data_IF_900011913504
#
_entry.id   IF_900011913504
#
_cell.length_a   1.000
_cell.length_b   1.000
_cell.length_c   1.000
_cell.angle_alpha   90.00
_cell.angle_beta   90.00
_cell.angle_gamma   90.00
#
_symmetry.space_group_name_H-M   'P 1'
#
loop_
_entity.id
_entity.type
_entity.pdbx_description
1 polymer ?
#
# COMPACT_ATOMS: atom_id res chain seq x y z
N UNK A 1 5.89 -7.39 -1.78
CA UNK A 1 4.58 -7.05 -1.96
C UNK A 1 4.13 -8.02 -1.75
N UNK A 2 2.17 -8.04 -1.21
CA UNK A 2 1.62 -8.43 -0.47
C UNK A 2 1.10 -10.20 -1.71
N UNK A 3 1.35 -11.31 -1.19
CA UNK A 3 0.71 -12.08 -2.29
C UNK A 3 -0.55 -12.76 -1.69
N UNK A 4 -1.75 -12.96 -2.85
CA UNK A 4 -2.45 -13.89 -2.00
C UNK A 4 -2.57 -15.14 -1.59
N UNK A 5 -1.18 -15.73 -2.06
CA UNK A 5 -0.42 -17.13 -1.54
C UNK A 5 0.17 -17.11 0.05
N UNK A 6 -0.91 -17.16 0.51
CA UNK A 6 -0.79 -17.66 2.29
C UNK A 6 -0.13 -16.62 3.11
N UNK A 7 -0.80 -16.39 4.22
CA UNK A 7 -0.17 -15.35 5.26
C UNK A 7 1.22 -15.77 5.84
N UNK A 8 1.28 -17.51 5.80
CA UNK A 8 2.72 -17.32 6.52
C UNK A 8 3.83 -17.20 5.09
N UNK A 9 3.68 -17.21 4.30
CA UNK A 9 4.70 -16.96 3.48
C UNK A 9 4.86 -15.16 3.12
N UNK A 10 4.02 -14.30 3.25
CA UNK A 10 4.02 -13.38 3.38
C UNK A 10 4.54 -12.51 4.66
N UNK A 11 4.14 -13.14 5.92
CA UNK A 11 4.90 -13.27 7.13
C UNK A 11 6.56 -13.59 6.62
N UNK A 12 7.07 -14.27 6.37
CA UNK A 12 7.74 -14.87 6.15
C UNK A 12 8.78 -13.90 5.18
N UNK A 13 8.19 -13.77 4.29
CA UNK A 13 8.82 -12.69 3.13
C UNK A 13 8.98 -11.20 3.72
N UNK A 14 8.23 -10.35 4.05
CA UNK A 14 8.15 -9.44 5.26
C UNK A 14 9.47 -9.31 5.86
N UNK A 15 9.54 -10.68 7.12
CA UNK A 15 10.24 -10.67 7.91
C UNK A 15 11.87 -10.41 7.34
N UNK A 16 12.01 -11.21 6.16
CA UNK A 16 13.45 -11.48 5.68
C UNK A 16 13.63 -9.95 5.45
N UNK A 17 12.66 -8.95 4.74
CA UNK A 17 12.81 -7.72 3.78
C UNK A 17 13.08 -6.74 5.07
N UNK A 18 12.29 -6.87 6.33
CA UNK A 18 12.73 -6.37 7.35
C UNK A 18 13.77 -6.18 7.82
N UNK A 19 14.33 -7.93 8.28
CA UNK A 19 15.56 -7.96 8.79
C UNK A 19 16.79 -7.41 8.15
N UNK A 20 16.74 -7.43 6.47
CA UNK A 20 18.00 -7.39 5.10
C UNK A 20 17.86 -5.96 6.24
N UNK A 21 16.48 -4.69 5.80
CA UNK A 21 16.45 -3.71 5.83
C UNK A 21 17.46 -3.09 7.18
N UNK A 22 16.99 -3.70 8.25
CA UNK A 22 17.89 -3.77 9.68
C UNK A 22 19.13 -4.24 9.47
N UNK A 23 19.77 -4.77 9.17
CA UNK A 23 20.88 -5.00 9.01
C UNK A 23 21.46 -6.45 10.08
N UNK A 24 19.78 -7.44 10.18
CA UNK A 24 19.89 -8.30 11.09
C UNK A 24 19.67 -9.85 10.72
N UNK A 25 19.92 -9.96 8.90
CA UNK A 25 19.94 -10.57 8.51
C UNK A 25 18.69 -11.25 7.97
N UNK A 26 18.51 -12.88 7.95
CA UNK A 26 17.28 -13.50 7.69
C UNK A 26 16.47 -14.00 8.69
N UNK A 27 15.77 -12.81 9.61
CA UNK A 27 15.03 -13.17 10.69
C UNK A 27 13.70 -13.35 10.41
N UNK A 28 13.26 -14.32 11.11
CA UNK A 28 11.48 -14.78 10.44
C UNK A 28 10.52 -14.40 12.15
N UNK A 29 9.70 -13.42 12.19
CA UNK A 29 8.90 -13.26 13.13
C UNK A 29 7.86 -14.67 13.28
N UNK A 30 7.37 -14.96 14.18
CA UNK A 30 6.48 -15.82 15.03
C UNK A 30 4.86 -15.54 14.47
N UNK A 31 4.54 -14.15 14.21
CA UNK A 31 3.48 -13.20 14.17
C UNK A 31 3.69 -11.96 13.57
N UNK A 32 2.64 -11.71 12.67
CA UNK A 32 2.31 -10.34 11.65
C UNK A 32 2.66 -9.13 13.36
N UNK A 33 1.69 -9.77 14.40
CA UNK A 33 1.71 -8.78 15.53
C UNK A 33 3.11 -8.32 16.16
N UNK A 34 3.88 -9.12 15.49
CA UNK A 34 5.36 -8.64 16.78
C UNK A 34 6.42 -8.47 15.42
N UNK A 35 6.11 -8.55 14.09
CA UNK A 35 6.74 -8.20 13.18
C UNK A 35 6.65 -6.53 12.79
N UNK A 36 5.20 -6.36 13.09
CA UNK A 36 4.81 -5.09 13.12
C UNK A 36 5.08 -4.18 14.45
N UNK A 37 4.96 -5.05 15.87
CA UNK A 37 4.91 -4.01 16.72
C UNK A 37 6.72 -3.49 16.60
N UNK A 38 7.43 -4.32 15.74
CA UNK A 38 9.13 -3.77 15.94
C UNK A 38 9.06 -2.88 15.18
N UNK A 39 8.37 -3.14 13.73
CA UNK A 39 8.23 -1.98 12.83
C UNK A 39 7.91 -0.86 13.54
N UNK A 40 6.89 -0.35 14.45
CA UNK A 40 6.16 0.44 15.03
C UNK A 40 7.44 1.09 15.91
N UNK A 41 8.06 0.67 16.52
CA UNK A 41 9.23 0.46 17.52
C UNK A 41 10.80 1.38 16.81
N UNK A 42 10.17 0.96 15.98
CA UNK A 42 11.25 1.79 14.71
C UNK A 42 11.49 3.29 14.83
N UNK A 43 12.96 4.11 14.37
CA UNK A 43 12.70 5.39 14.08
C UNK A 43 12.87 5.36 12.71
N UNK A 44 12.39 6.49 11.78
CA UNK A 44 12.51 6.84 10.56
C UNK A 44 12.53 5.81 9.53
N UNK A 45 11.59 5.14 9.19
CA UNK A 45 10.86 4.30 8.61
C UNK A 45 10.03 4.29 7.62
N UNK A 46 10.14 4.07 6.60
CA UNK A 46 8.95 4.32 5.42
C UNK A 46 8.62 2.77 5.01
N UNK A 47 7.44 2.21 5.17
CA UNK A 47 6.94 0.72 5.01
C UNK A 47 5.90 0.88 4.37
N UNK A 48 5.64 0.48 2.75
CA UNK A 48 4.89 0.45 1.79
C UNK A 48 4.39 -0.97 2.07
N UNK A 49 2.74 -1.45 1.99
CA UNK A 49 2.02 -2.67 1.88
C UNK A 49 1.59 -2.18 0.75
N UNK A 50 2.23 -2.77 -0.42
CA UNK A 50 0.95 -2.97 -1.95
C UNK A 50 0.58 -3.80 -2.11
N UNK A 51 -0.90 -3.43 -2.45
CA UNK A 51 -2.23 -4.63 -2.43
C UNK A 51 -2.39 -5.08 -1.29
N UNK A 52 -2.90 -4.15 0.09
CA UNK A 52 -3.23 -4.02 1.39
C UNK A 52 -4.10 -5.45 1.22
N UNK A 53 -5.21 -4.86 0.25
CA UNK A 53 -6.30 -6.01 0.32
C UNK A 53 -6.15 -7.57 0.43
N UNK A 54 -5.05 -8.09 -0.29
CA UNK A 54 -4.92 -9.21 -0.22
C UNK A 54 -4.61 -10.01 0.94
N UNK A 55 -3.77 -9.13 2.12
CA UNK A 55 -3.71 -9.38 3.44
C UNK A 55 -4.78 -10.07 4.39
N UNK A 56 -5.67 -8.49 4.02
CA UNK A 56 -7.05 -8.74 4.68
C UNK A 56 -8.27 -9.53 4.36
N UNK A 57 -8.26 -10.16 3.04
CA UNK A 57 -8.96 -10.88 2.36
C UNK A 57 -8.67 -11.99 3.00
N UNK A 58 -7.47 -12.47 3.08
CA UNK A 58 -7.08 -14.05 3.66
C UNK A 58 -6.99 -14.09 5.07
N UNK A 59 -6.74 -12.78 5.79
CA UNK A 59 -7.25 -12.91 7.27
C UNK A 59 -7.95 -11.22 7.62
N UNK A 60 -8.79 -11.33 7.67
CA UNK A 60 -9.89 -9.79 8.46
C UNK A 60 -9.27 -9.17 9.44
N UNK A 61 -8.35 -10.46 10.84
CA UNK A 61 -8.45 -9.85 11.85
C UNK A 61 -6.60 -9.11 11.63
N UNK A 62 -5.82 -9.17 10.48
CA UNK A 62 -4.90 -8.24 10.19
C UNK A 62 -5.13 -6.73 10.02
N UNK A 63 -6.13 -6.32 9.71
CA UNK A 63 -6.96 -4.98 9.79
C UNK A 63 -6.97 -4.49 11.06
N UNK A 64 -7.83 -5.02 12.11
CA UNK A 64 -7.80 -4.71 13.77
C UNK A 64 -6.32 -4.99 14.31
N UNK A 65 -5.82 -5.64 14.19
CA UNK A 65 -4.02 -5.60 14.32
C UNK A 65 -3.45 -4.52 14.33
N UNK A 66 -3.70 -4.18 12.88
CA UNK A 66 -2.90 -2.88 12.66
C UNK A 66 -3.64 -1.97 13.41
N UNK A 67 -4.67 -1.50 13.42
CA UNK A 67 -5.42 -0.95 14.22
C UNK A 67 -4.90 -0.29 15.12
N UNK A 68 -4.41 -1.75 16.11
CA UNK A 68 -4.62 -1.58 17.37
C UNK A 68 -2.83 -1.11 17.53
N UNK A 69 -2.17 -1.23 16.84
CA UNK A 69 -0.54 -0.75 16.52
C UNK A 69 -0.53 0.60 16.66
N UNK A 70 -1.32 1.09 15.34
CA UNK A 70 -1.52 2.64 14.75
C UNK A 70 -2.18 3.13 16.48
N UNK A 71 -3.05 2.99 16.74
CA UNK A 71 -3.63 3.51 18.17
C UNK A 71 -2.66 3.76 19.49
N UNK A 72 -1.93 2.27 19.76
CA UNK A 72 -0.96 2.70 20.55
C UNK A 72 0.43 2.94 20.51
N UNK A 73 0.81 3.40 19.40
CA UNK A 73 2.29 4.14 18.96
C UNK A 73 2.35 5.37 18.28
N UNK A 74 0.88 5.90 17.87
CA UNK A 74 0.75 7.37 17.20
C UNK A 74 1.23 8.47 17.82
N UNK A 75 0.92 8.39 19.04
CA UNK A 75 1.81 9.75 19.61
C UNK A 75 3.45 9.83 20.05
N UNK A 76 4.06 8.37 19.49
CA UNK A 76 5.55 8.49 19.63
C UNK A 76 6.36 7.58 18.40
N UNK A 77 5.66 6.93 17.62
CA UNK A 77 6.13 6.28 16.32
C UNK A 77 6.33 7.53 15.08
N UNK A 78 7.92 7.40 14.84
CA UNK A 78 7.90 8.10 14.05
C UNK A 78 7.91 7.50 12.24
N UNK A 79 7.41 5.94 12.23
CA UNK A 79 7.36 5.70 11.00
C UNK A 79 6.30 6.06 10.26
N UNK A 80 6.48 5.85 8.79
CA UNK A 80 5.02 6.06 7.52
C UNK A 80 4.98 5.00 6.91
N UNK A 81 3.48 4.48 7.32
CA UNK A 81 3.03 3.50 6.75
C UNK A 81 2.23 3.74 5.47
N UNK A 82 2.66 3.57 4.12
CA UNK A 82 1.71 3.79 3.20
C UNK A 82 0.98 2.38 2.60
N UNK A 83 -0.18 2.50 2.60
CA UNK A 83 -1.05 1.25 2.01
C UNK A 83 -1.49 1.66 0.59
N UNK A 84 -1.44 0.91 -0.16
CA UNK A 84 -2.07 0.65 -1.93
C UNK A 84 -3.15 -0.60 -1.91
N UNK A 85 -3.55 -0.55 -2.59
CA UNK A 85 -4.55 -1.54 -3.09
C UNK A 85 -5.45 -0.97 -4.37
N UNK A 86 -5.95 -1.77 -5.10
CA UNK A 86 -7.22 -2.12 -5.98
C UNK A 86 -8.40 -0.76 -5.58
N UNK A 87 -8.52 0.04 -6.22
CA UNK A 87 -9.96 1.02 -5.76
C UNK A 87 -11.28 0.45 -5.44
N UNK A 88 -11.60 -0.69 -6.14
CA UNK A 88 -12.99 -1.22 -5.39
C UNK A 88 -12.83 -2.25 -4.04
N UNK A 89 -11.49 -2.75 -3.90
CA UNK A 89 -10.79 -3.38 -2.51
C UNK A 89 -10.30 -2.33 -1.52
N UNK A 90 -9.85 -1.22 -1.63
CA UNK A 90 -9.61 0.10 -0.81
C UNK A 90 -11.07 0.85 -0.38
N UNK A 91 -11.92 0.87 -1.21
CA UNK A 91 -12.97 1.58 -1.01
C UNK A 91 -14.25 0.56 0.41
N UNK A 92 -14.39 -0.48 -0.18
CA UNK A 92 -14.84 -1.75 0.66
C UNK A 92 -13.91 -1.92 1.66
N UNK A 93 -12.92 -1.80 2.19
CA UNK A 93 -12.04 -2.55 3.03
C UNK A 93 -11.27 -1.49 3.96
N UNK A 94 -11.38 0.12 3.19
CA UNK A 94 -10.81 1.05 4.00
C UNK A 94 -11.59 2.13 4.23
N UNK A 95 -12.10 2.62 3.31
CA UNK A 95 -13.10 3.91 3.39
C UNK A 95 -14.65 3.66 3.71
N UNK A 96 -14.86 2.49 4.14
CA UNK A 96 -16.72 2.20 4.92
C UNK A 96 -16.36 2.92 6.32
N UNK A 97 -17.63 3.86 7.26
CA UNK A 97 -17.14 4.11 8.22
C UNK A 97 -16.94 2.65 9.46
N UNK A 98 -17.19 1.61 9.19
CA UNK A 98 -16.98 0.87 9.94
C UNK A 98 -16.00 0.02 10.35
N UNK A 99 -15.24 0.44 9.29
CA UNK A 99 -13.98 -0.22 9.36
C UNK A 99 -12.56 0.22 10.11
N UNK A 100 -11.97 -0.82 10.81
CA UNK A 100 -11.07 -0.25 11.81
C UNK A 100 -9.86 0.77 11.17
N UNK A 101 -9.49 0.78 10.40
CA UNK A 101 -8.24 2.04 9.98
C UNK A 101 -9.13 2.99 9.52
N UNK A 102 -10.67 3.18 9.18
CA UNK A 102 -11.34 4.87 8.93
C UNK A 102 -11.02 5.87 10.43
N UNK A 103 -10.59 6.57 9.59
CA UNK A 103 -10.27 7.78 10.49
C UNK A 103 -9.07 7.92 10.73
N UNK A 104 -8.20 7.27 10.72
CA UNK A 104 -7.02 6.77 11.11
C UNK A 104 -5.35 7.21 10.11
N UNK A 105 -6.10 7.48 8.65
CA UNK A 105 -5.39 8.03 7.74
C UNK A 105 -5.57 9.35 7.49
N UNK A 106 -4.08 9.66 7.71
CA UNK A 106 -3.69 11.27 7.23
C UNK A 106 -3.44 12.12 6.64
N UNK A 107 -3.30 11.20 5.44
CA UNK A 107 -3.18 11.43 3.66
C UNK A 107 -3.85 10.22 3.27
N UNK A 108 -4.26 10.56 2.23
CA UNK A 108 -5.16 9.62 1.22
C UNK A 108 -5.24 10.44 -0.41
N UNK A 109 -4.59 9.33 -1.14
CA UNK A 109 -4.78 9.97 -2.74
C UNK A 109 -5.47 9.08 -3.60
N UNK A 110 -6.64 9.37 -4.50
CA UNK A 110 -7.31 9.09 -5.59
C UNK A 110 -6.33 8.47 -6.71
N UNK A 111 -5.52 7.91 -7.09
CA UNK A 111 -4.93 7.70 -8.53
C UNK A 111 -6.10 7.86 -9.45
N UNK A 112 -6.07 8.80 -10.20
CA UNK A 112 -6.82 8.68 -11.35
C UNK A 112 -5.90 8.71 -12.75
N UNK A 113 -7.17 7.85 -13.68
CA UNK A 113 -6.26 7.74 -15.16
C UNK A 113 -6.15 9.60 -15.69
N UNK A 114 -4.98 9.89 -16.45
CA UNK A 114 -4.44 10.62 -16.34
C UNK A 114 -5.04 11.53 -17.83
N UNK A 115 -5.60 13.14 -17.40
CA UNK A 115 -6.20 13.81 -18.54
C UNK A 115 -5.40 13.88 -19.76
N UNK A 116 -6.14 14.43 -21.13
CA UNK A 116 -5.75 14.77 -21.89
C UNK A 116 -4.12 15.06 -21.99
N UNK A 117 -4.02 16.14 -20.97
CA UNK A 117 -2.79 17.09 -20.99
C UNK A 117 -1.55 15.88 -20.30
N UNK A 118 -1.78 15.70 -19.73
CA UNK A 118 -0.93 14.51 -19.02
C UNK A 118 -0.75 13.67 -19.73
N UNK A 119 -1.74 13.25 -20.48
CA UNK A 119 -1.20 12.28 -20.85
C UNK A 119 -0.22 11.93 -22.67
N UNK A 120 -0.55 13.80 -22.79
CA UNK A 120 0.28 14.31 -24.06
C UNK A 120 1.64 14.39 -23.56
N UNK A 121 2.28 14.44 -22.21
CA UNK A 121 3.15 14.58 -22.13
C UNK A 121 4.05 13.07 -21.92
N UNK A 122 3.37 11.52 -22.21
CA UNK A 122 3.95 10.26 -22.72
C UNK A 122 4.67 10.57 -23.72
N UNK A 123 3.84 11.00 -25.25
CA UNK A 123 4.03 11.16 -26.63
C UNK A 123 4.43 12.58 -26.78
N UNK A 124 6.10 13.35 -26.37
CA UNK A 124 5.73 14.82 -26.39
C UNK A 124 5.85 14.78 -28.11
N UNK A 125 6.40 14.16 -28.62
CA UNK A 125 7.42 14.00 -30.54
C UNK A 125 5.69 14.23 -31.12
N UNK A 126 4.69 13.54 -30.88
CA UNK A 126 3.99 13.23 -31.48
C UNK A 126 3.14 14.51 -31.87
N UNK A 127 2.32 14.71 -33.09
CA UNK A 127 1.67 15.82 -33.67
C UNK A 127 0.35 15.86 -32.26
N UNK A 128 -0.20 17.13 -32.65
CA UNK A 128 -1.36 17.27 -32.16
C UNK A 128 -2.45 16.33 -32.67
N UNK A 129 -2.42 15.98 -33.35
CA UNK A 129 -3.73 14.90 -34.16
C UNK A 129 -3.22 13.80 -34.07
N UNK A 130 -2.08 13.18 -33.82
CA UNK A 130 -1.78 11.96 -33.37
C UNK A 130 -1.94 12.00 -31.88
N UNK A 131 -1.60 13.11 -31.12
CA UNK A 131 -2.03 13.36 -29.50
C UNK A 131 -3.47 12.96 -29.27
N UNK A 132 -4.58 13.19 -30.09
CA UNK A 132 -5.68 13.44 -29.44
C UNK A 132 -6.42 11.89 -30.01
N UNK A 133 -5.75 11.42 -31.11
CA UNK A 133 -6.55 10.14 -31.94
C UNK A 133 -5.30 9.05 -30.91
N UNK A 134 -4.02 9.18 -30.18
CA UNK A 134 -3.96 8.27 -28.86
C UNK A 134 -4.79 8.00 -27.50
N UNK A 135 -5.18 9.40 -27.67
CA UNK A 135 -5.70 10.22 -26.31
C UNK A 135 -7.33 9.36 -26.39
N UNK A 136 -7.80 9.24 -27.45
CA UNK A 136 -9.30 8.63 -27.71
C UNK A 136 -9.16 7.71 -27.99
N UNK A 137 -8.08 6.83 -28.12
CA UNK A 137 -8.28 5.28 -28.13
C UNK A 137 -7.73 4.53 -26.93
N UNK A 138 -6.62 5.13 -26.37
CA UNK A 138 -6.51 4.79 -25.21
C UNK A 138 -6.51 5.09 -23.49
N UNK A 139 -7.49 6.06 -24.09
CA UNK A 139 -7.89 7.04 -22.51
C UNK A 139 -6.49 7.26 -22.24
N UNK A 140 -6.56 8.10 -20.83
CA UNK A 140 -5.47 8.36 -19.58
C UNK A 140 -5.16 6.90 -18.75
N UNK A 141 -5.05 6.09 -19.04
CA UNK A 141 -4.54 4.91 -18.27
C UNK A 141 -2.68 5.05 -18.94
N UNK A 142 -1.98 5.46 -18.18
CA UNK A 142 -0.50 5.52 -18.20
C UNK A 142 -0.22 3.88 -19.17
N UNK A 143 -0.79 2.56 -18.84
CA UNK A 143 -0.08 1.43 -19.20
C UNK A 143 -0.36 1.25 -20.66
N UNK A 144 -1.61 1.83 -21.60
CA UNK A 144 -1.48 1.84 -22.91
C UNK A 144 -1.00 2.94 -23.60
#
# INVERSE_FOLDING_TARGET
MAQQANMQMNLENFSKQYGEFKGLGNIVYETFYDLFRSIFESKDLIVVIDEFTYLTEVDKSFESMLQGLIDAYKDRSNIKLVISGSEIGMYENLFSHSRPLFNRQTFSLHLKECDYYESALYYKSYSHEDKIRTYAVFGGLPFY
#
